data_IF_421845368525
#
_entry.id   IF_421845368525
#
_cell.length_a   1.000
_cell.length_b   1.000
_cell.length_c   1.000
_cell.angle_alpha   90.00
_cell.angle_beta   90.00
_cell.angle_gamma   90.00
#
_symmetry.space_group_name_H-M   'P 1'
#
loop_
_entity.id
_entity.type
_entity.pdbx_description
1 polymer ?
#
# COMPACT_ATOMS: atom_id res chain seq x y z
N UNK A 1 -27.65 7.94 15.28
CA UNK A 1 -26.33 6.81 16.09
C UNK A 1 -26.39 5.79 14.54
N UNK A 2 -25.65 5.89 14.31
CA UNK A 2 -25.03 4.41 13.29
C UNK A 2 -23.44 3.97 13.48
N UNK A 3 -24.13 3.00 14.14
CA UNK A 3 -22.82 1.68 14.54
C UNK A 3 -23.01 1.39 13.17
N UNK A 4 -21.56 1.66 12.25
CA UNK A 4 -21.31 1.40 10.98
C UNK A 4 -20.17 0.16 11.38
N UNK A 5 -19.85 -0.52 12.32
CA UNK A 5 -18.90 -1.95 12.17
C UNK A 5 -19.04 -2.47 10.56
N UNK A 6 -18.83 -1.69 9.84
CA UNK A 6 -18.32 -2.28 8.51
C UNK A 6 -16.68 -2.64 8.51
N UNK A 7 -16.73 -4.37 8.19
CA UNK A 7 -16.02 -5.29 8.07
C UNK A 7 -15.51 -4.79 6.50
N UNK A 8 -14.75 -3.57 6.67
CA UNK A 8 -14.42 -2.98 5.27
C UNK A 8 -12.54 -2.82 5.91
N UNK A 9 -11.99 -4.20 5.54
CA UNK A 9 -10.29 -3.49 6.26
C UNK A 9 -9.76 -2.39 5.28
N UNK A 10 -9.80 -1.19 6.45
CA UNK A 10 -9.64 -0.23 6.40
C UNK A 10 -8.28 -0.07 5.46
N UNK A 11 -8.49 0.80 4.53
CA UNK A 11 -7.46 0.84 3.07
C UNK A 11 -5.83 0.76 3.91
N UNK A 12 -5.63 1.48 5.23
CA UNK A 12 -4.56 1.78 5.92
C UNK A 12 -4.03 0.02 6.20
N UNK A 13 -4.69 -0.64 6.78
CA UNK A 13 -4.54 -2.17 7.05
C UNK A 13 -4.20 -3.02 5.54
N UNK A 14 -4.90 -2.78 4.40
CA UNK A 14 -4.34 -3.81 3.30
C UNK A 14 -3.04 -3.39 3.41
N UNK A 15 -2.73 -2.22 3.07
CA UNK A 15 -1.79 -1.25 2.93
C UNK A 15 -0.09 -1.80 3.76
N UNK A 16 -0.58 -1.87 4.94
CA UNK A 16 0.57 -2.39 6.16
C UNK A 16 1.06 -3.74 5.72
N UNK A 17 0.07 -4.85 5.78
CA UNK A 17 0.16 -5.99 4.98
C UNK A 17 1.14 -6.24 3.96
N UNK A 18 0.85 -5.50 2.88
CA UNK A 18 1.58 -5.55 1.68
C UNK A 18 2.90 -4.92 1.89
N UNK A 19 3.07 -4.08 2.50
CA UNK A 19 4.70 -4.17 3.31
C UNK A 19 5.18 -5.07 4.03
N UNK A 20 4.24 -5.65 4.59
CA UNK A 20 4.77 -7.00 5.45
C UNK A 20 4.87 -8.01 4.38
N UNK A 21 4.77 -8.02 3.41
CA UNK A 21 4.74 -9.18 2.73
C UNK A 21 5.98 -8.47 1.78
N UNK A 22 6.41 -7.65 1.64
CA UNK A 22 7.04 -6.78 1.24
C UNK A 22 8.77 -7.15 1.94
N UNK A 23 8.61 -6.99 2.95
CA UNK A 23 9.76 -7.47 4.29
C UNK A 23 9.78 -8.53 4.48
N UNK A 24 9.06 -10.07 3.90
CA UNK A 24 9.25 -11.28 3.90
C UNK A 24 9.72 -11.68 2.44
N UNK A 25 9.47 -10.71 1.70
CA UNK A 25 10.34 -11.31 0.29
C UNK A 25 11.71 -10.42 0.17
N UNK A 26 11.88 -9.55 0.83
CA UNK A 26 13.37 -8.94 1.28
C UNK A 26 14.61 -10.08 2.20
N UNK A 27 13.60 -10.90 3.01
CA UNK A 27 14.58 -11.57 3.89
C UNK A 27 14.50 -13.23 3.41
N UNK A 28 13.48 -13.30 2.50
CA UNK A 28 13.73 -14.62 1.49
C UNK A 28 14.57 -14.36 0.77
N UNK A 29 14.54 -13.62 -0.01
CA UNK A 29 15.31 -12.92 -1.17
C UNK A 29 17.17 -12.68 -0.62
N UNK A 30 17.27 -12.41 0.33
CA UNK A 30 18.87 -11.63 1.48
C UNK A 30 20.05 -12.98 0.99
N UNK A 31 19.29 -13.93 1.26
CA UNK A 31 19.79 -15.56 1.24
C UNK A 31 20.14 -15.97 -0.71
N UNK A 32 19.24 -15.09 -1.49
CA UNK A 32 19.23 -16.28 -2.99
C UNK A 32 19.57 -14.80 -3.65
N UNK A 33 21.21 -14.79 -4.02
CA UNK A 33 21.96 -13.88 -4.85
C UNK A 33 21.54 -14.12 -6.54
N UNK A 34 20.58 -15.02 -6.83
CA UNK A 34 20.68 -15.49 -8.07
C UNK A 34 18.91 -15.14 -8.33
N UNK A 35 17.81 -14.83 -6.85
CA UNK A 35 17.08 -14.87 -7.32
C UNK A 35 16.27 -13.34 -7.19
N UNK A 36 15.29 -13.30 -7.75
CA UNK A 36 14.58 -11.35 -7.18
C UNK A 36 13.14 -12.07 -6.97
N UNK A 37 12.83 -10.94 -5.87
CA UNK A 37 11.49 -11.03 -5.55
C UNK A 37 10.53 -10.01 -6.32
N UNK A 38 9.70 -9.59 -6.73
CA UNK A 38 8.62 -8.86 -6.79
C UNK A 38 7.34 -9.21 -5.80
N UNK A 39 7.03 -7.95 -5.79
CA UNK A 39 5.36 -7.41 -5.11
C UNK A 39 4.98 -6.49 -6.05
N UNK A 40 3.58 -6.88 -6.73
CA UNK A 40 3.01 -6.13 -7.40
C UNK A 40 1.54 -5.51 -6.77
N UNK A 41 0.95 -5.26 -6.43
CA UNK A 41 -0.58 -4.27 -6.07
C UNK A 41 -1.19 -3.71 -7.34
N UNK A 42 -2.35 -4.22 -7.48
CA UNK A 42 -3.41 -3.95 -8.69
C UNK A 42 -4.49 -3.60 -8.08
N UNK A 43 -5.44 -2.23 -8.34
CA UNK A 43 -6.61 -2.07 -7.64
C UNK A 43 -7.17 -0.90 -8.45
N UNK A 44 -8.37 -0.92 -8.04
CA UNK A 44 -9.23 0.28 -9.33
C UNK A 44 -9.65 1.04 -7.78
N UNK A 45 -9.06 1.57 -6.65
CA UNK A 45 -9.19 1.93 -5.38
C UNK A 45 -8.44 3.19 -5.86
N UNK A 46 -8.60 4.21 -6.19
CA UNK A 46 -7.27 6.06 -6.40
C UNK A 46 -7.35 5.95 -4.86
N UNK A 47 -7.46 6.18 -4.04
CA UNK A 47 -6.95 6.49 -2.50
C UNK A 47 -5.44 5.64 -2.09
N UNK A 48 -4.91 4.56 -3.24
CA UNK A 48 -3.81 3.89 -3.22
C UNK A 48 -2.35 4.64 -3.67
N UNK A 49 -2.99 5.56 -4.91
CA UNK A 49 -2.18 6.28 -5.57
C UNK A 49 -2.50 7.42 -5.46
N UNK A 50 -3.42 7.70 -4.96
CA UNK A 50 -3.26 10.00 -4.32
C UNK A 50 -2.83 10.12 -3.12
N UNK A 51 -2.47 11.01 -3.28
CA UNK A 51 -1.99 11.34 -1.40
C UNK A 51 -3.15 11.64 -0.96
N UNK A 52 -3.42 11.41 0.56
CA UNK A 52 -4.85 11.44 1.36
C UNK A 52 -4.87 13.29 1.97
N UNK A 53 -5.73 13.89 2.36
CA UNK A 53 -6.36 15.17 2.39
C UNK A 53 -5.47 15.25 3.75
N UNK A 54 -5.81 14.27 4.74
CA UNK A 54 -5.05 14.40 6.47
C UNK A 54 -3.45 15.04 6.19
N UNK A 55 -3.03 15.58 6.95
CA UNK A 55 -2.14 16.52 7.06
C UNK A 55 -1.00 15.13 7.62
N UNK A 56 -1.57 14.57 8.75
CA UNK A 56 -0.53 14.04 9.67
C UNK A 56 -1.41 12.32 10.09
N UNK A 57 -1.93 11.79 8.71
CA UNK A 57 -2.57 10.03 8.86
C UNK A 57 -1.47 9.42 10.04
N UNK A 58 -2.34 8.67 10.72
CA UNK A 58 -1.96 7.19 11.33
C UNK A 58 -0.93 6.31 10.75
N UNK A 59 -1.56 6.36 9.45
CA UNK A 59 -1.05 5.39 8.65
C UNK A 59 0.09 5.72 7.45
N UNK A 60 0.56 7.32 8.02
CA UNK A 60 1.43 8.01 6.77
C UNK A 60 2.76 7.12 6.55
N UNK A 61 3.85 6.41 7.23
CA UNK A 61 4.70 5.83 7.19
C UNK A 61 4.30 4.39 6.22
N UNK A 62 2.96 4.32 6.33
CA UNK A 62 2.84 3.35 4.68
C UNK A 62 2.23 3.66 3.62
N UNK A 63 1.99 5.00 3.33
CA UNK A 63 1.17 5.18 2.18
C UNK A 63 2.16 4.89 0.70
N UNK A 64 1.83 4.47 0.28
CA UNK A 64 2.06 3.95 -1.27
C UNK A 64 1.61 5.01 -2.32
N UNK A 65 1.46 6.32 -2.33
CA UNK A 65 1.01 6.72 -3.45
C UNK A 65 2.06 7.80 -4.51
N UNK A 66 2.08 7.55 -5.41
CA UNK A 66 2.77 8.48 -6.29
C UNK A 66 3.40 9.99 -5.25
N UNK A 67 4.90 9.80 -5.58
CA UNK A 67 6.25 10.23 -4.84
C UNK A 67 6.10 9.87 -3.46
N UNK A 68 5.63 8.98 -2.88
CA UNK A 68 6.13 8.53 -1.42
C UNK A 68 7.27 7.77 -1.73
N UNK A 69 7.99 7.65 -0.80
CA UNK A 69 9.40 6.85 -0.85
C UNK A 69 8.74 5.65 0.55
N UNK A 70 9.08 4.99 0.28
CA UNK A 70 8.67 3.58 1.43
C UNK A 70 10.48 3.03 1.85
N UNK A 71 10.87 3.11 2.73
CA UNK A 71 12.24 2.81 3.19
C UNK A 71 11.90 2.53 4.64
N UNK A 72 13.12 2.06 5.36
CA UNK A 72 13.83 1.47 7.00
C UNK A 72 12.53 1.64 7.76
N UNK A 73 12.68 1.79 8.86
CA UNK A 73 11.30 1.60 10.04
C UNK A 73 10.21 2.15 9.44
N UNK A 74 8.88 1.16 9.57
CA UNK A 74 7.71 2.01 9.22
C UNK A 74 6.65 1.66 10.89
N UNK A 75 6.36 2.61 11.17
CA UNK A 75 5.21 2.61 12.69
C UNK A 75 3.86 2.97 12.47
N UNK A 76 2.94 2.79 12.77
CA UNK A 76 1.52 3.28 13.28
C UNK A 76 1.81 4.86 13.83
N UNK A 77 1.31 5.68 13.54
CA UNK A 77 1.24 7.12 14.29
C UNK A 77 0.64 6.79 15.85
N UNK A 78 1.18 7.60 16.82
CA UNK A 78 0.80 7.95 18.36
C UNK A 78 -0.44 7.58 18.09
N UNK A 79 -1.37 8.37 17.32
CA UNK A 79 -2.88 8.41 17.47
C UNK A 79 -3.69 7.36 17.22
N UNK A 80 -2.78 6.23 16.32
CA UNK A 80 -3.59 4.70 15.76
C UNK A 80 -4.40 4.47 17.23
N UNK A 81 -5.46 3.87 16.60
CA UNK A 81 -6.58 3.31 17.47
C UNK A 81 -6.20 1.89 17.97
N UNK A 82 -6.48 1.51 19.16
CA UNK A 82 -6.66 -0.25 19.41
C UNK A 82 -6.66 -1.28 18.15
N UNK A 83 -8.12 -0.43 17.90
CA UNK A 83 -8.78 -1.85 16.89
C UNK A 83 -7.76 -1.64 15.58
N UNK A 84 -6.93 -0.24 15.21
CA UNK A 84 -6.27 -0.42 13.72
C UNK A 84 -5.07 -1.21 13.80
N UNK A 85 -4.80 -1.16 15.01
CA UNK A 85 -3.46 -1.64 15.36
C UNK A 85 -3.65 -3.42 15.48
N UNK A 86 -4.50 -3.87 15.83
CA UNK A 86 -4.80 -4.94 16.23
C UNK A 86 -4.23 -6.25 15.18
N UNK A 87 -3.32 -6.77 15.42
CA UNK A 87 -2.83 -8.16 14.79
C UNK A 87 -2.11 -7.51 14.30
N UNK A 88 -1.32 -5.83 14.40
CA UNK A 88 -0.46 -5.06 13.38
C UNK A 88 0.34 -4.52 14.01
N UNK A 89 0.32 -4.28 15.38
CA UNK A 89 1.32 -3.63 16.30
C UNK A 89 2.83 -3.25 15.91
N UNK A 90 3.18 -4.10 15.26
CA UNK A 90 4.57 -4.14 15.43
C UNK A 90 5.15 -3.66 13.94
N UNK A 91 6.33 -2.66 14.27
CA UNK A 91 6.97 -1.80 13.18
C UNK A 91 7.47 -3.19 11.89
N UNK A 92 7.41 -2.32 11.01
CA UNK A 92 8.32 -3.05 10.12
C UNK A 92 9.12 -2.57 9.75
N UNK A 93 10.36 -2.98 9.00
CA UNK A 93 11.48 -2.87 8.42
C UNK A 93 12.07 -3.09 7.06
N UNK A 94 12.11 -2.38 6.27
CA UNK A 94 12.38 -2.39 4.96
C UNK A 94 14.25 -2.14 4.60
N UNK A 95 15.01 -3.00 3.80
CA UNK A 95 16.17 -3.04 4.26
C UNK A 95 16.36 -1.59 2.98
N UNK A 96 15.53 -1.80 1.51
CA UNK A 96 15.84 -1.26 0.63
C UNK A 96 14.62 0.25 0.36
N UNK A 97 14.95 1.19 -0.72
CA UNK A 97 13.78 1.86 -0.79
C UNK A 97 13.10 1.88 -1.99
N UNK A 98 11.37 1.76 -1.86
CA UNK A 98 10.93 1.60 -2.69
C UNK A 98 9.66 2.97 -3.24
N UNK A 99 9.97 3.71 -4.43
CA UNK A 99 9.14 4.63 -4.81
C UNK A 99 8.02 4.06 -5.87
N UNK A 100 6.95 4.20 -5.46
CA UNK A 100 5.40 3.71 -6.37
C UNK A 100 5.71 4.27 -7.28
N UNK A 101 5.12 3.66 -8.73
CA UNK A 101 4.96 4.22 -9.61
C UNK A 101 3.47 3.65 -10.51
N UNK A 102 2.42 4.36 -10.00
CA UNK A 102 1.23 3.64 -10.54
C UNK A 102 1.01 3.79 -11.78
N UNK A 103 0.54 2.98 -12.65
CA UNK A 103 0.43 3.25 -13.93
C UNK A 103 -1.41 3.24 -14.05
N UNK A 104 -1.86 3.34 -15.51
CA UNK A 104 -3.25 2.63 -15.49
C UNK A 104 -2.89 1.25 -16.00
N UNK A 105 -3.65 0.23 -15.81
CA UNK A 105 -3.29 -1.21 -16.14
C UNK A 105 -3.70 -1.15 -17.50
N UNK A 106 -4.77 -0.39 -17.75
CA UNK A 106 -4.60 -0.28 -19.76
C UNK A 106 -5.19 1.05 -19.69
N UNK A 107 -4.73 1.41 -21.11
CA UNK A 107 -5.14 2.58 -22.22
C UNK A 107 -5.54 2.25 -22.84
N UNK A 108 -6.78 2.50 -22.54
CA UNK A 108 -7.72 2.16 -24.41
C UNK A 108 -7.55 3.59 -24.78
N UNK A 109 -7.11 3.68 -26.21
CA UNK A 109 -7.41 4.56 -26.95
C UNK A 109 -8.86 4.77 -27.57
N UNK A 110 -9.22 5.25 -26.66
CA UNK A 110 -11.09 5.22 -27.65
C UNK A 110 -10.71 6.94 -27.47
N UNK A 111 -11.84 6.60 -29.12
CA UNK A 111 -11.94 8.48 -29.29
C UNK A 111 -13.41 8.25 -28.71
N UNK A 112 -13.97 9.59 -28.24
CA UNK A 112 -14.85 9.96 -27.47
C UNK A 112 -16.39 9.00 -27.85
N UNK A 113 -15.94 8.16 -28.98
CA UNK A 113 -17.46 7.62 -29.51
C UNK A 113 -17.01 6.05 -29.50
N UNK A 114 -15.66 5.73 -29.07
CA UNK A 114 -15.25 4.15 -29.82
C UNK A 114 -16.20 3.11 -29.21
N UNK A 115 -15.93 2.21 -30.05
CA UNK A 115 -16.67 0.98 -29.46
C UNK A 115 -15.47 0.05 -29.17
N UNK A 116 -15.70 -0.67 -27.74
CA UNK A 116 -14.37 -1.88 -27.18
C UNK A 116 -15.40 -3.24 -27.59
N UNK A 117 -14.86 -3.49 -28.49
CA UNK A 117 -14.98 -5.58 -29.32
C UNK A 117 -14.67 -6.16 -28.60
N UNK A 118 -14.99 -6.72 -27.80
CA UNK A 118 -14.57 -8.07 -27.25
C UNK A 118 -14.76 -9.42 -27.62
#
# INVERSE_FOLDING_TARGET
>A
MRNHATCVLTRYVAIYDFIKDMQKLEKVTSGLSEHKGYAIIITNDQAYWNPGKKMNPVDKAFHIHNGAEITGTLSWGEEASEGTRKNREADLFLNQSYRPSWRPYLSLDVEKNGEVQV
#
